data_IF_677200601754
#
_entry.id   IF_677200601754
#
_cell.length_a   1.000
_cell.length_b   1.000
_cell.length_c   1.000
_cell.angle_alpha   90.00
_cell.angle_beta   90.00
_cell.angle_gamma   90.00
#
_symmetry.space_group_name_H-M   'P 1'
#
loop_
_entity.id
_entity.type
_entity.pdbx_description
1 polymer ?
#
# COMPACT_ATOMS: atom_id res chain seq x y z
N UNK A 1 -8.57 28.20 4.00
CA UNK A 1 -7.65 27.70 3.99
C UNK A 1 -7.06 26.74 3.19
N UNK A 2 -6.79 25.96 2.32
CA UNK A 2 -5.63 24.95 1.98
C UNK A 2 -4.33 24.57 2.65
N UNK A 3 -4.58 24.38 3.72
CA UNK A 3 -3.25 23.88 4.81
C UNK A 3 -1.90 22.93 3.85
N UNK A 4 -1.18 23.14 3.34
CA UNK A 4 -0.32 22.55 2.11
C UNK A 4 1.09 21.85 2.69
N UNK A 5 1.33 20.90 3.11
CA UNK A 5 2.42 19.97 3.73
C UNK A 5 3.13 19.64 3.03
N UNK A 6 4.15 19.94 3.42
CA UNK A 6 5.78 18.51 2.90
C UNK A 6 5.31 16.92 2.90
N UNK A 7 5.54 16.46 1.53
CA UNK A 7 5.57 14.76 1.48
C UNK A 7 6.55 14.10 0.86
N UNK A 8 7.21 13.53 1.73
CA UNK A 8 8.21 13.10 1.25
C UNK A 8 7.83 11.52 0.41
N UNK A 9 8.32 11.13 -0.42
CA UNK A 9 8.26 10.09 -1.43
C UNK A 9 9.39 9.23 -1.78
N UNK A 10 9.31 8.58 -1.59
CA UNK A 10 10.54 7.21 -2.51
C UNK A 10 10.31 6.61 -3.71
N UNK A 11 10.78 7.26 -4.88
CA UNK A 11 10.45 7.02 -5.59
C UNK A 11 11.19 5.98 -6.20
N UNK A 12 10.81 4.85 -6.96
CA UNK A 12 11.45 3.99 -7.84
C UNK A 12 12.15 4.56 -9.08
N UNK A 13 13.50 4.47 -9.12
CA UNK A 13 14.24 5.40 -10.17
C UNK A 13 13.69 4.91 -11.69
N UNK A 14 14.09 3.43 -11.60
CA UNK A 14 14.11 2.58 -12.87
C UNK A 14 14.79 1.17 -12.64
N UNK A 15 14.14 0.21 -13.46
CA UNK A 15 14.14 -1.13 -13.53
C UNK A 15 15.54 -1.71 -13.03
N UNK A 16 15.34 -2.54 -12.18
CA UNK A 16 16.40 -2.99 -11.77
C UNK A 16 16.83 -4.65 -12.96
N UNK A 17 17.83 -4.62 -13.14
CA UNK A 17 18.44 -5.81 -13.73
C UNK A 17 19.52 -6.57 -12.41
N UNK A 18 19.00 -7.49 -11.45
CA UNK A 18 19.67 -8.03 -10.66
C UNK A 18 19.12 -8.15 -9.12
N UNK A 19 19.94 -7.95 -8.40
CA UNK A 19 19.02 -7.21 -6.44
C UNK A 19 18.70 -6.10 -6.83
N UNK A 20 17.63 -5.95 -5.95
CA UNK A 20 17.62 -4.30 -5.21
C UNK A 20 18.46 -3.72 -4.51
N UNK A 21 18.85 -2.69 -4.77
CA UNK A 21 19.35 -1.65 -4.08
C UNK A 21 18.81 -0.44 -3.70
N UNK A 22 19.74 0.24 -2.79
CA UNK A 22 19.28 1.59 -2.22
C UNK A 22 19.38 2.79 -3.35
N UNK A 23 20.06 2.56 -4.23
CA UNK A 23 20.78 3.46 -5.37
C UNK A 23 19.50 3.26 -6.75
N UNK A 24 18.94 2.58 -6.59
CA UNK A 24 17.60 2.35 -6.99
C UNK A 24 16.13 3.41 -7.27
N UNK A 25 16.59 4.05 -5.39
CA UNK A 25 15.41 4.70 -5.17
C UNK A 25 16.29 5.95 -4.87
N UNK A 26 14.71 6.58 -5.11
CA UNK A 26 15.40 8.01 -4.69
C UNK A 26 14.20 9.11 -4.10
N UNK A 27 14.75 9.59 -2.80
CA UNK A 27 13.68 10.39 -1.63
C UNK A 27 13.45 11.78 -2.69
N UNK A 28 12.20 11.86 -3.01
CA UNK A 28 11.84 13.31 -3.36
C UNK A 28 10.94 13.85 -2.42
N UNK A 29 10.85 15.11 -1.82
CA UNK A 29 10.06 15.85 -1.43
C UNK A 29 9.35 16.41 -2.42
N UNK A 30 7.49 16.28 -2.24
CA UNK A 30 6.97 17.18 -2.90
C UNK A 30 6.00 17.79 -1.80
N UNK A 31 4.83 18.37 -2.43
CA UNK A 31 3.81 19.58 -1.56
C UNK A 31 2.41 18.29 -2.04
N UNK A 32 1.69 18.49 -0.86
CA UNK A 32 0.57 17.67 -0.45
C UNK A 32 -0.45 18.98 -0.05
N UNK A 33 -1.74 19.14 -0.61
CA UNK A 33 -3.19 19.26 -0.10
C UNK A 33 -3.18 18.27 1.44
N UNK A 34 -3.94 19.02 2.16
CA UNK A 34 -4.12 18.14 3.52
C UNK A 34 -6.08 18.39 3.49
N UNK A 35 -6.57 19.08 1.79
CA UNK A 35 -7.75 18.27 1.23
C UNK A 35 -7.70 17.70 0.29
N UNK A 36 -9.16 17.23 0.32
CA UNK A 36 -9.86 17.38 -0.96
C UNK A 36 -10.52 17.69 -1.56
N UNK A 37 -10.92 17.71 -3.40
CA UNK A 37 -11.58 18.23 -4.21
C UNK A 37 -12.71 18.07 -3.66
N UNK A 38 -13.48 19.12 -3.81
CA UNK A 38 -15.15 18.65 -3.70
C UNK A 38 -15.90 17.89 -4.49
N UNK A 39 -16.55 16.66 -4.03
CA UNK A 39 -17.06 15.88 -5.05
C UNK A 39 -16.01 14.92 -5.23
N UNK A 40 -14.87 14.62 -5.10
CA UNK A 40 -13.75 13.47 -5.07
C UNK A 40 -14.31 12.54 -4.22
N UNK A 41 -14.59 11.11 -4.64
CA UNK A 41 -14.61 9.53 -4.24
C UNK A 41 -12.98 9.39 -3.48
N UNK A 42 -11.58 10.07 -3.22
CA UNK A 42 -11.07 9.77 -2.99
C UNK A 42 -10.98 9.45 -1.58
N UNK A 43 -9.88 9.05 -0.81
CA UNK A 43 -9.85 9.15 0.85
C UNK A 43 -8.39 9.50 0.55
N UNK A 44 -7.25 11.14 1.31
CA UNK A 44 -6.20 11.47 1.69
C UNK A 44 -6.16 10.72 3.10
N UNK A 45 -4.78 9.76 3.20
CA UNK A 45 -4.44 9.44 4.05
C UNK A 45 -3.13 9.79 4.57
N UNK A 46 -3.20 10.06 5.84
CA UNK A 46 -1.32 10.12 6.30
C UNK A 46 -0.51 8.54 6.62
N UNK A 47 0.16 8.19 6.09
CA UNK A 47 0.91 6.77 5.87
C UNK A 47 1.81 6.70 7.20
N UNK A 48 1.05 5.65 8.46
CA UNK A 48 1.72 5.40 9.41
C UNK A 48 2.76 4.64 9.25
N UNK A 49 2.54 3.40 8.98
CA UNK A 49 3.69 2.08 8.44
C UNK A 49 3.71 1.52 7.35
N UNK A 50 4.79 1.59 7.03
CA UNK A 50 4.87 0.41 5.10
C UNK A 50 5.49 -1.19 5.49
N UNK A 51 4.66 -1.61 4.55
CA UNK A 51 5.29 -3.24 4.42
C UNK A 51 6.21 -3.11 3.88
N UNK A 52 7.66 -3.83 4.15
CA UNK A 52 8.37 -4.38 2.79
C UNK A 52 8.11 -6.04 2.50
N UNK A 53 7.26 -6.23 1.38
CA UNK A 53 7.42 -7.49 1.56
C UNK A 53 8.27 -7.69 -0.20
N UNK A 54 8.43 -9.56 0.33
CA UNK A 54 9.22 -9.99 -0.78
C UNK A 54 8.95 -9.79 -2.29
N UNK A 55 7.79 -9.52 -2.69
CA UNK A 55 6.45 -9.15 -3.65
C UNK A 55 7.03 -8.56 -4.65
N UNK A 56 7.95 -6.99 -3.69
CA UNK A 56 8.01 -6.14 -4.68
C UNK A 56 9.37 -5.93 -4.93
N UNK A 57 10.51 -6.79 -4.94
CA UNK A 57 11.68 -7.39 -5.74
C UNK A 57 11.29 -7.59 -7.12
N UNK A 58 10.27 -8.40 -7.46
CA UNK A 58 9.11 -8.79 -8.93
C UNK A 58 8.81 -7.59 -9.63
N UNK A 59 8.14 -6.84 -8.49
CA UNK A 59 7.56 -5.52 -9.21
C UNK A 59 8.96 -4.54 -9.91
N UNK A 60 9.98 -4.58 -8.95
CA UNK A 60 10.74 -3.62 -9.95
C UNK A 60 11.61 -3.93 -11.33
N UNK A 61 11.12 -4.79 -11.71
CA UNK A 61 11.67 -5.68 -13.29
C UNK A 61 10.88 -5.04 -13.88
N UNK A 62 11.17 -4.94 -15.51
CA UNK A 62 10.80 -4.19 -16.36
C UNK A 62 9.63 -5.11 -16.90
N UNK A 63 8.89 -4.71 -17.12
CA UNK A 63 7.30 -5.86 -17.50
C UNK A 63 7.68 -6.38 -18.92
N UNK A 64 7.84 -7.58 -18.70
CA UNK A 64 7.80 -8.76 -19.77
C UNK A 64 6.40 -8.77 -20.47
N UNK A 65 6.14 -8.40 -22.21
CA UNK A 65 4.76 -8.51 -22.60
C UNK A 65 4.39 -10.13 -22.33
N UNK A 66 5.55 -11.38 -22.27
CA UNK A 66 5.18 -12.58 -22.77
C UNK A 66 4.99 -13.14 -21.19
N UNK A 67 4.93 -12.81 -19.98
CA UNK A 67 4.65 -12.99 -18.60
C UNK A 67 2.85 -12.48 -18.59
N UNK A 68 2.55 -13.59 -17.47
CA UNK A 68 1.49 -13.21 -17.20
C UNK A 68 1.35 -11.89 -16.53
N UNK A 69 -0.05 -11.04 -16.26
CA UNK A 69 -0.16 -9.87 -16.11
C UNK A 69 -0.31 -9.92 -14.35
N UNK A 70 -0.31 -10.89 -13.49
CA UNK A 70 0.19 -11.22 -12.48
C UNK A 70 0.82 -10.24 -11.34
N UNK A 71 1.84 -9.16 -11.95
CA UNK A 71 1.88 -8.07 -11.50
C UNK A 71 2.44 -6.95 -12.03
N UNK A 72 1.72 -5.88 -12.20
CA UNK A 72 2.05 -4.66 -12.36
C UNK A 72 3.22 -4.17 -11.85
N UNK A 73 4.61 -4.35 -12.47
CA UNK A 73 5.93 -3.59 -12.11
C UNK A 73 5.60 -2.33 -12.07
N UNK A 74 6.72 -1.79 -11.19
CA UNK A 74 5.96 -0.38 -10.59
C UNK A 74 6.41 0.13 -12.13
N UNK A 75 6.16 1.76 -12.14
CA UNK A 75 6.44 2.71 -13.21
C UNK A 75 7.66 3.40 -12.37
N UNK A 76 8.30 3.47 -13.44
CA UNK A 76 10.09 4.36 -13.32
C UNK A 76 9.39 5.83 -13.30
N UNK A 77 10.12 6.44 -12.14
CA UNK A 77 9.87 7.98 -11.80
C UNK A 77 8.64 8.08 -11.50
N UNK A 78 8.08 6.69 -10.22
CA UNK A 78 6.97 7.05 -9.49
C UNK A 78 7.20 7.08 -8.39
N UNK A 79 6.29 7.22 -6.86
CA UNK A 79 6.33 6.59 -6.40
C UNK A 79 6.36 5.23 -5.90
N UNK A 80 6.69 4.25 -5.09
CA UNK A 80 6.90 2.96 -4.93
C UNK A 80 5.13 2.56 -4.77
N UNK A 81 4.24 1.77 -5.12
CA UNK A 81 3.64 1.56 -4.14
C UNK A 81 3.22 0.11 -3.64
N UNK A 82 3.14 0.12 -2.02
CA UNK A 82 2.81 -1.58 -1.34
C UNK A 82 1.62 -1.48 -0.35
N UNK A 83 2.13 -2.36 0.43
CA UNK A 83 0.92 -2.31 1.82
C UNK A 83 1.23 -1.65 2.79
N UNK A 84 0.39 -0.51 3.37
CA UNK A 84 0.49 0.07 4.52
C UNK A 84 -0.32 0.13 5.66
N UNK A 85 -0.26 0.48 6.46
CA UNK A 85 -1.08 1.24 7.84
C UNK A 85 -1.26 2.48 7.29
N UNK A 86 -2.38 3.73 7.53
CA UNK A 86 -2.64 4.78 7.57
C UNK A 86 -3.72 5.51 8.14
N UNK A 87 -3.62 6.82 8.21
CA UNK A 87 -4.65 7.84 9.03
C UNK A 87 -5.46 8.08 8.09
N UNK A 88 -7.01 8.24 8.28
CA UNK A 88 -7.42 9.41 7.05
C UNK A 88 -7.14 10.82 7.79
N UNK A 89 -7.01 11.20 6.39
CA UNK A 89 -6.58 12.70 6.85
C UNK A 89 -8.24 13.68 6.24
N UNK A 90 -8.73 13.46 5.34
CA UNK A 90 -9.92 13.76 4.85
C UNK A 90 -10.41 12.89 3.79
N UNK A 91 -11.91 12.38 3.62
CA UNK A 91 -12.92 11.43 2.87
C UNK A 91 -14.05 11.90 2.36
N UNK A 92 -13.92 12.31 0.74
CA UNK A 92 -15.06 12.30 0.74
C UNK A 92 -16.08 10.68 -0.06
N UNK A 93 -14.93 9.59 0.42
CA UNK A 93 -15.28 8.27 0.09
C UNK A 93 -16.26 8.26 1.81
N UNK A 94 -18.36 7.61 1.40
CA UNK A 94 -19.01 7.53 2.26
C UNK A 94 -18.44 6.22 3.47
N UNK A 95 -17.60 5.58 3.28
CA UNK A 95 -16.96 4.32 4.28
C UNK A 95 -16.15 4.83 4.98
N UNK A 96 -15.28 6.11 5.32
CA UNK A 96 -13.79 6.13 5.78
C UNK A 96 -14.61 7.76 6.13
N UNK A 97 -14.08 7.88 7.05
CA UNK A 97 -14.46 9.70 7.78
C UNK A 97 -12.92 9.99 8.24
N UNK A 98 -12.72 11.25 8.31
CA UNK A 98 -11.83 11.66 9.15
C UNK A 98 -11.14 11.17 10.20
N UNK A 99 -10.11 10.88 10.33
CA UNK A 99 -9.57 9.67 11.97
C UNK A 99 -9.59 8.34 11.69
N UNK A 100 -10.02 7.52 11.20
CA UNK A 100 -10.15 6.49 10.92
C UNK A 100 -8.99 5.74 10.11
N UNK A 101 -8.65 4.55 11.18
CA UNK A 101 -7.63 3.88 10.41
C UNK A 101 -7.83 2.89 9.57
N UNK A 102 -6.58 2.30 8.68
CA UNK A 102 -6.96 1.87 7.68
C UNK A 102 -5.78 0.83 7.19
N UNK A 103 -5.84 -0.51 6.62
CA UNK A 103 -4.33 -1.19 5.99
C UNK A 103 -5.00 -1.25 4.93
N UNK A 104 -4.03 -1.14 3.71
CA UNK A 104 -4.43 -1.36 2.22
C UNK A 104 -3.02 -0.88 1.32
N UNK A 105 -3.35 -0.90 0.06
CA UNK A 105 -2.58 -0.50 -1.08
C UNK A 105 -2.01 0.97 -0.55
N UNK A 106 -1.07 1.69 -0.37
CA UNK A 106 -0.39 3.01 -0.35
C UNK A 106 0.73 3.48 -1.34
N UNK A 107 0.65 4.47 -1.32
CA UNK A 107 2.06 4.74 -1.91
C UNK A 107 3.03 4.97 -1.01
N UNK A 108 4.47 4.84 -1.60
CA UNK A 108 5.68 4.95 -0.15
C UNK A 108 5.81 6.00 0.16
N UNK A 109 4.92 6.89 0.69
CA UNK A 109 5.03 8.70 0.70
C UNK A 109 4.69 8.98 2.07
N UNK A 110 4.34 9.98 2.69
CA UNK A 110 3.75 10.66 3.98
C UNK A 110 2.30 10.59 4.07
N UNK A 111 2.08 11.21 2.79
CA UNK A 111 0.41 11.73 2.46
C UNK A 111 0.09 11.27 1.17
N UNK A 112 -1.03 9.81 0.69
CA UNK A 112 -1.46 9.18 -0.40
C UNK A 112 -3.04 10.18 -0.43
N UNK A 113 -3.53 9.83 -1.90
CA UNK A 113 -4.31 10.27 -2.48
C UNK A 113 -5.25 8.86 -2.86
N UNK A 114 -5.77 7.69 -2.12
CA UNK A 114 -6.11 6.86 -2.58
C UNK A 114 -7.66 6.60 -2.47
N UNK A 115 -7.77 6.13 -3.69
CA UNK A 115 -8.92 5.69 -4.24
C UNK A 115 -9.46 4.35 -3.69
N UNK A 116 -10.29 4.26 -2.33
CA UNK A 116 -10.54 2.99 -1.55
C UNK A 116 -11.01 2.08 -2.56
N UNK A 117 -10.42 1.09 -2.60
CA UNK A 117 -11.24 -0.15 -3.68
C UNK A 117 -11.26 -1.35 -2.55
N UNK A 118 -12.90 -1.97 -2.90
CA UNK A 118 -12.96 -2.99 -1.78
C UNK A 118 -11.90 -3.98 -1.87
N UNK A 119 -11.82 -4.89 -0.97
CA UNK A 119 -11.01 -6.29 -0.71
C UNK A 119 -9.52 -5.87 -0.77
N UNK A 120 -8.96 -4.22 -0.92
CA UNK A 120 -7.97 -4.32 -0.73
C UNK A 120 -7.39 -2.79 -0.05
N UNK A 121 -8.45 -2.81 0.61
CA UNK A 121 -8.50 -1.58 1.59
C UNK A 121 -9.73 -1.69 2.92
N UNK A 122 -9.16 -1.81 3.96
CA UNK A 122 -9.87 -2.79 4.86
C UNK A 122 -9.67 -1.44 6.14
N UNK A 123 -10.68 -1.07 7.22
CA UNK A 123 -10.92 -0.49 8.03
C UNK A 123 -10.31 -0.87 9.12
N UNK A 124 -9.55 -0.39 9.90
CA UNK A 124 -9.21 -1.18 11.45
C UNK A 124 -9.92 -0.53 12.57
N UNK A 125 -10.66 -1.68 13.06
CA UNK A 125 -11.52 -1.73 14.32
C UNK A 125 -10.65 -1.95 15.59
N UNK A 126 -9.50 -2.57 15.73
CA UNK A 126 -9.12 -2.86 17.02
C UNK A 126 -7.94 -2.20 16.80
N UNK A 127 -7.78 -1.36 17.80
CA UNK A 127 -6.50 -0.80 17.97
C UNK A 127 -5.68 -1.34 19.58
N UNK A 128 -6.49 -2.27 20.44
CA UNK A 128 -5.54 -2.92 21.40
C UNK A 128 -4.40 -3.72 20.88
N UNK A 129 -4.06 -3.59 19.68
CA UNK A 129 -2.68 -4.23 19.04
C UNK A 129 -1.73 -3.12 18.77
N UNK A 130 -0.23 -3.60 18.36
CA UNK A 130 0.31 -2.66 18.00
C UNK A 130 0.00 -2.43 16.00
N UNK A 131 0.03 -1.03 15.34
CA UNK A 131 -0.85 -1.01 14.62
C UNK A 131 0.10 -1.79 13.15
N UNK A 132 1.45 -1.97 13.47
CA UNK A 132 2.19 -2.65 12.76
C UNK A 132 1.89 -3.97 12.68
N UNK A 133 1.37 -4.76 13.17
CA UNK A 133 0.92 -6.13 13.21
C UNK A 133 -0.21 -6.20 11.90
N UNK A 134 -0.84 -4.81 11.39
CA UNK A 134 -1.71 -4.60 10.26
C UNK A 134 -0.78 -4.86 8.94
N UNK A 135 0.21 -4.42 9.09
CA UNK A 135 1.48 -4.79 7.71
C UNK A 135 2.26 -6.13 7.68
N UNK A 136 1.44 -7.34 8.80
CA UNK A 136 2.08 -8.60 8.45
C UNK A 136 1.44 -9.91 9.30
N UNK A 137 0.99 -9.86 10.64
CA UNK A 137 -0.13 -10.90 11.10
C UNK A 137 -1.30 -10.86 10.61
N UNK A 138 -1.89 -9.11 10.78
CA UNK A 138 -2.80 -9.19 10.83
C UNK A 138 -3.41 -8.43 9.23
N UNK A 139 -2.37 -8.47 8.42
CA UNK A 139 -2.20 -7.99 7.40
C UNK A 139 -2.48 -9.27 6.16
N UNK A 140 -2.10 -8.78 4.89
CA UNK A 140 -1.99 -9.29 3.71
C UNK A 140 -1.31 -11.05 3.50
N UNK A 141 0.28 -11.37 4.43
CA UNK A 141 1.14 -12.09 4.74
C UNK A 141 0.07 -13.23 6.04
N UNK A 142 -0.60 -12.78 7.00
CA UNK A 142 -1.19 -13.62 7.99
C UNK A 142 -2.50 -13.87 7.64
N UNK A 143 -2.94 -13.61 6.71
CA UNK A 143 -4.80 -13.74 5.71
C UNK A 143 -3.61 -15.11 4.77
N UNK A 144 -2.64 -14.65 4.03
CA UNK A 144 -2.00 -16.11 3.11
C UNK A 144 -1.68 -17.78 3.96
N UNK A 145 -1.26 -16.92 5.38
CA UNK A 145 -0.91 -18.27 6.08
C UNK A 145 -1.90 -18.98 5.78
N UNK A 146 -3.08 -18.29 6.79
CA UNK A 146 -4.45 -18.89 7.37
C UNK A 146 -4.85 -19.94 6.08
N UNK A 147 -4.89 -19.24 4.20
CA UNK A 147 -5.03 -19.74 3.68
C UNK A 147 -4.80 -20.57 3.14
N UNK A 148 -3.66 -20.75 3.01
CA UNK A 148 -2.68 -21.86 2.85
C UNK A 148 -3.12 -22.81 3.75
N UNK A 149 -2.71 -22.81 4.79
CA UNK A 149 -3.29 -23.75 5.94
C UNK A 149 -4.59 -24.36 5.57
N UNK A 150 -5.23 -23.71 5.76
CA UNK A 150 -6.65 -24.11 5.41
C UNK A 150 -6.89 -25.08 4.13
N UNK A 151 -6.39 -24.79 2.83
CA UNK A 151 -5.42 -25.63 1.78
C UNK A 151 -5.14 -27.16 1.82
N UNK A 152 -4.38 -27.10 2.60
CA UNK A 152 -3.40 -27.84 2.98
C UNK A 152 -4.14 -29.17 3.63
N UNK A 153 -5.34 -28.45 4.76
CA UNK A 153 -5.85 -29.22 5.63
C UNK A 153 -7.11 -29.89 4.60
N UNK A 154 -7.41 -28.99 3.20
CA UNK A 154 -8.28 -29.90 2.93
C UNK A 154 -7.89 -30.87 2.16
N UNK A 155 -6.61 -31.00 1.42
CA UNK A 155 -6.07 -31.49 0.58
C UNK A 155 -5.70 -33.19 1.10
N UNK A 156 -5.79 -32.80 2.65
CA UNK A 156 -5.25 -34.47 3.64
C UNK A 156 -6.67 -35.26 3.47
N UNK A 157 -7.86 -34.69 3.43
CA UNK A 157 -9.21 -35.13 3.66
C UNK A 157 -9.62 -35.73 2.30
N UNK A 158 -9.06 -35.56 1.46
CA UNK A 158 -9.36 -35.76 0.07
C UNK A 158 -8.49 -37.41 -0.54
N UNK A 159 -7.82 -37.76 0.57
CA UNK A 159 -6.82 -38.73 0.09
C UNK A 159 -7.17 -39.89 1.76
#
# INVERSE_FOLDING_TARGET
MISVVSNKQVIFRDYVSGFFSESDLLINSTTSSLKLPVGSMKALVKNLSLSCDPYMCNRTRKPDPSSPPTALSFTSVQPMSGFGVSKVMDSGHPAYKEGDLLWGAVGWEEYSAITPIPNLHFKIHQTDVPLSHYTGLLGMPGMTYYIVKQLVVVSRDLD
#
